data_IF_572342697759
#
_entry.id   IF_572342697759
#
_cell.length_a   1.000
_cell.length_b   1.000
_cell.length_c   1.000
_cell.angle_alpha   90.00
_cell.angle_beta   90.00
_cell.angle_gamma   90.00
#
_symmetry.space_group_name_H-M   'P 1'
#
loop_
_entity.id
_entity.type
_entity.pdbx_description
1 polymer ?
#
# COMPACT_ATOMS: atom_id res chain seq x y z
N UNK A 1 13.76 -19.68 -35.89
CA UNK A 1 14.00 -19.44 -34.23
C UNK A 1 12.60 -18.95 -34.21
N UNK A 2 12.45 -20.03 -33.19
CA UNK A 2 10.77 -19.60 -32.87
C UNK A 2 11.38 -18.59 -31.32
N UNK A 3 10.54 -17.80 -31.04
CA UNK A 3 10.21 -16.67 -29.78
C UNK A 3 9.76 -17.57 -28.99
N UNK A 4 10.54 -18.19 -27.86
CA UNK A 4 9.80 -18.62 -26.64
C UNK A 4 9.19 -17.22 -25.96
N UNK A 5 8.43 -16.63 -26.16
CA UNK A 5 7.32 -16.08 -25.29
C UNK A 5 7.45 -16.87 -23.98
N UNK A 6 8.45 -15.92 -23.31
CA UNK A 6 8.18 -16.37 -21.68
C UNK A 6 7.10 -15.90 -20.98
N UNK A 7 5.61 -16.84 -21.07
CA UNK A 7 5.16 -17.02 -20.80
C UNK A 7 5.03 -16.67 -19.04
N UNK A 8 5.68 -15.97 -18.29
CA UNK A 8 5.80 -15.85 -16.49
C UNK A 8 4.84 -16.79 -16.42
N UNK A 9 4.34 -17.43 -15.77
CA UNK A 9 3.53 -18.59 -15.08
C UNK A 9 2.93 -16.93 -14.11
N UNK A 10 1.89 -16.45 -14.64
CA UNK A 10 0.90 -15.60 -13.78
C UNK A 10 1.06 -15.66 -12.06
N UNK A 11 2.06 -15.02 -11.22
CA UNK A 11 1.98 -15.55 -9.91
C UNK A 11 0.55 -15.72 -9.44
N UNK A 12 0.44 -17.51 -9.01
CA UNK A 12 -1.14 -17.13 -8.52
C UNK A 12 -1.18 -17.13 -6.97
N UNK A 13 -2.58 -15.97 -6.88
CA UNK A 13 -2.94 -15.60 -5.78
C UNK A 13 -3.27 -16.51 -5.12
N UNK A 14 -2.51 -17.17 -3.85
CA UNK A 14 -2.13 -18.60 -3.26
C UNK A 14 -3.24 -18.51 -2.08
N UNK A 15 -4.57 -19.11 -2.03
CA UNK A 15 -5.76 -18.79 -1.07
C UNK A 15 -5.53 -20.04 -0.57
N UNK A 16 -5.16 -19.92 1.29
CA UNK A 16 -4.96 -20.29 2.16
C UNK A 16 -6.19 -20.55 3.06
N UNK A 17 -7.29 -19.89 2.77
CA UNK A 17 -8.55 -19.91 3.09
C UNK A 17 -9.62 -19.25 2.68
N UNK A 18 -10.91 -19.21 3.38
CA UNK A 18 -11.77 -18.46 3.18
C UNK A 18 -11.36 -17.04 3.17
N UNK A 19 -11.29 -16.13 2.27
CA UNK A 19 -10.87 -14.58 3.07
C UNK A 19 -9.65 -14.72 3.16
N UNK A 20 -8.64 -15.56 3.44
CA UNK A 20 -7.29 -15.47 3.74
C UNK A 20 -6.32 -15.87 2.76
N UNK A 21 -5.55 -15.02 2.02
CA UNK A 21 -4.66 -14.94 0.49
C UNK A 21 -3.03 -14.42 1.13
N UNK A 22 -2.07 -15.34 0.81
CA UNK A 22 -0.77 -15.17 0.51
C UNK A 22 -0.44 -14.55 -0.70
N UNK A 23 0.10 -13.44 -0.90
CA UNK A 23 0.46 -12.97 -2.05
C UNK A 23 2.33 -12.22 -2.06
N UNK A 24 2.48 -12.45 -3.36
CA UNK A 24 4.04 -12.39 -3.33
C UNK A 24 4.38 -11.30 -4.58
N UNK A 25 3.66 -10.89 -5.07
CA UNK A 25 3.36 -9.67 -6.02
C UNK A 25 2.81 -8.48 -5.69
N UNK A 26 2.83 -7.25 -5.90
CA UNK A 26 2.19 -6.19 -6.05
C UNK A 26 0.81 -6.22 -7.12
N UNK A 27 1.15 -6.63 -7.98
CA UNK A 27 0.11 -6.89 -9.01
C UNK A 27 -1.17 -7.88 -8.32
N UNK A 28 -0.66 -8.82 -7.76
CA UNK A 28 -2.25 -9.69 -7.14
C UNK A 28 -2.16 -9.32 -5.76
N UNK A 29 -1.59 -8.60 -5.09
CA UNK A 29 -1.85 -7.34 -3.83
C UNK A 29 -3.52 -6.58 -4.42
N UNK A 30 -2.89 -5.79 -5.61
CA UNK A 30 -4.01 -5.29 -5.94
C UNK A 30 -5.05 -6.02 -7.05
N UNK A 31 -4.82 -6.82 -7.60
CA UNK A 31 -6.03 -7.75 -7.88
C UNK A 31 -7.10 -8.74 -6.69
N UNK A 32 -6.52 -8.69 -5.82
CA UNK A 32 -7.60 -9.34 -4.75
C UNK A 32 -8.17 -7.65 -4.11
N UNK A 33 -7.03 -6.78 -3.99
CA UNK A 33 -8.03 -5.50 -3.73
C UNK A 33 -9.15 -4.52 -4.39
N UNK A 34 -8.82 -4.88 -5.60
CA UNK A 34 -9.76 -4.05 -6.53
C UNK A 34 -10.20 -4.58 -7.58
N UNK A 35 -10.25 -5.82 -7.45
CA UNK A 35 -10.77 -7.08 -8.82
C UNK A 35 -9.89 -6.25 -9.92
N UNK A 36 -8.81 -5.56 -10.34
CA UNK A 36 -8.96 -5.10 -11.82
C UNK A 36 -8.34 -5.75 -12.76
N UNK A 37 -7.92 -7.40 -12.54
CA UNK A 37 -7.79 -8.26 -13.24
C UNK A 37 -8.98 -9.05 -13.68
N UNK A 38 -9.77 -8.96 -12.58
CA UNK A 38 -11.00 -10.04 -12.47
C UNK A 38 -11.06 -11.68 -12.23
N UNK A 39 -10.48 -10.96 -10.48
CA UNK A 39 -9.80 -12.36 -9.92
C UNK A 39 -11.43 -12.74 -9.64
N UNK A 40 -11.92 -11.82 -8.76
CA UNK A 40 -13.05 -12.35 -8.17
C UNK A 40 -14.06 -12.59 -9.37
N UNK A 41 -14.46 -11.98 -10.68
CA UNK A 41 -15.10 -12.28 -11.31
C UNK A 41 -14.89 -13.67 -11.95
N UNK A 42 -13.71 -14.28 -11.59
CA UNK A 42 -13.34 -15.97 -12.23
C UNK A 42 -13.82 -16.89 -10.99
N UNK A 43 -13.67 -16.21 -9.39
CA UNK A 43 -14.18 -17.00 -8.29
C UNK A 43 -15.43 -16.99 -8.08
N UNK A 44 -15.81 -15.82 -8.31
CA UNK A 44 -17.65 -15.81 -8.57
C UNK A 44 -18.58 -15.63 -7.22
N UNK A 45 -17.16 -15.90 -5.98
CA UNK A 45 -17.89 -14.62 -5.01
C UNK A 45 -16.71 -13.91 -4.50
N UNK A 46 -16.77 -12.94 -4.05
CA UNK A 46 -15.72 -12.03 -2.99
C UNK A 46 -15.94 -12.06 -1.40
N UNK A 47 -15.41 -12.38 -1.03
CA UNK A 47 -15.63 -12.35 0.89
C UNK A 47 -15.51 -10.81 0.93
N UNK A 48 -16.20 -10.43 1.88
CA UNK A 48 -16.34 -9.06 2.36
C UNK A 48 -15.05 -8.61 3.60
N UNK A 49 -15.02 -9.45 4.00
CA UNK A 49 -13.59 -9.36 4.65
C UNK A 49 -12.50 -10.65 4.06
N UNK A 50 -11.20 -10.12 3.74
CA UNK A 50 -10.15 -10.04 3.38
C UNK A 50 -8.85 -10.60 4.02
N UNK A 51 -7.81 -11.17 4.78
CA UNK A 51 -6.62 -10.83 5.26
C UNK A 51 -5.57 -11.39 3.84
N UNK A 52 -5.01 -10.55 4.00
CA UNK A 52 -3.66 -10.96 2.68
C UNK A 52 -2.33 -10.97 3.28
N UNK A 53 -1.70 -11.82 3.52
CA UNK A 53 -0.03 -12.26 3.80
C UNK A 53 0.34 -11.93 3.02
N UNK A 54 2.05 -10.51 2.47
CA UNK A 54 2.53 -10.15 2.24
C UNK A 54 3.98 -11.33 2.56
N UNK A 55 4.02 -12.30 1.23
CA UNK A 55 5.08 -13.04 1.93
C UNK A 55 6.82 -12.85 1.24
N UNK A 56 6.86 -11.84 0.86
CA UNK A 56 8.28 -11.20 0.34
C UNK A 56 8.11 -9.47 0.42
N UNK A 57 8.99 -8.93 -0.03
CA UNK A 57 8.81 -7.55 -0.39
C UNK A 57 8.51 -7.39 -2.00
N UNK A 58 7.25 -6.60 -2.32
CA UNK A 58 6.76 -6.28 -3.51
C UNK A 58 6.86 -5.04 -3.82
N UNK A 59 6.57 -4.67 -5.48
CA UNK A 59 6.54 -3.19 -5.81
C UNK A 59 5.01 -3.14 -6.46
N UNK A 60 4.30 -2.38 -5.94
CA UNK A 60 3.44 -2.07 -6.05
C UNK A 60 2.80 -1.49 -7.70
N UNK A 61 1.85 -1.99 -8.71
CA UNK A 61 2.06 -1.42 -10.20
C UNK A 61 1.47 0.01 -10.34
N UNK A 62 1.80 0.66 -11.26
CA UNK A 62 1.32 2.00 -11.77
C UNK A 62 0.31 1.54 -12.29
N UNK A 63 -0.87 1.94 -11.11
CA UNK A 63 -1.98 2.38 -10.98
C UNK A 63 -2.55 2.86 -10.04
N UNK A 64 -3.67 3.48 -10.28
CA UNK A 64 -5.04 3.85 -9.06
C UNK A 64 -6.14 3.48 -9.38
N UNK A 65 -6.41 2.00 -8.98
CA UNK A 65 -7.76 1.57 -9.24
C UNK A 65 -8.50 1.16 -7.74
N UNK A 66 -9.89 1.64 -7.85
CA UNK A 66 -10.65 1.84 -6.50
C UNK A 66 -10.79 0.44 -5.84
N UNK A 67 -10.64 0.40 -4.97
CA UNK A 67 -10.97 -1.01 -3.97
C UNK A 67 -12.57 -1.60 -4.27
N UNK A 68 -12.21 -2.78 -4.26
CA UNK A 68 -13.52 -3.53 -4.85
C UNK A 68 -14.96 -3.54 -4.26
N UNK A 69 -16.09 -2.71 -4.43
CA UNK A 69 -17.02 -2.35 -3.29
C UNK A 69 -17.50 -3.25 -2.26
N UNK A 70 -17.38 -4.50 -2.82
CA UNK A 70 -17.92 -5.46 -2.29
C UNK A 70 -17.09 -5.92 -0.53
N UNK A 71 -15.59 -5.11 -0.77
CA UNK A 71 -14.72 -5.35 0.15
C UNK A 71 -15.15 -4.51 1.43
N UNK A 72 -15.59 -5.17 2.66
CA UNK A 72 -15.82 -4.09 3.89
C UNK A 72 -14.80 -4.13 4.69
N UNK A 73 -14.01 -5.39 4.76
CA UNK A 73 -12.37 -5.55 5.85
C UNK A 73 -11.48 -6.17 5.06
N UNK A 74 -10.46 -5.00 5.71
CA UNK A 74 -9.47 -5.57 4.89
C UNK A 74 -8.09 -5.80 5.95
N UNK A 75 -7.56 -6.95 5.78
CA UNK A 75 -5.67 -6.83 7.07
C UNK A 75 -4.91 -7.10 5.79
N UNK A 76 -3.74 -6.03 5.99
CA UNK A 76 -2.75 -6.85 4.85
C UNK A 76 -1.50 -6.64 5.93
N UNK A 77 -1.41 -8.27 5.87
CA UNK A 77 -0.21 -8.21 7.15
C UNK A 77 1.33 -8.14 6.02
N UNK A 78 2.17 -7.26 6.31
CA UNK A 78 3.19 -7.25 5.57
C UNK A 78 4.72 -8.11 6.25
N UNK A 79 4.39 -8.81 7.34
CA UNK A 79 5.23 -10.11 7.87
C UNK A 79 6.64 -9.39 8.02
N UNK A 80 6.58 -8.18 8.19
CA UNK A 80 8.19 -7.62 7.92
C UNK A 80 8.80 -7.30 6.49
N UNK A 81 8.12 -7.49 6.15
CA UNK A 81 8.38 -7.45 4.41
C UNK A 81 8.25 -5.85 4.09
N UNK A 82 8.55 -5.04 2.92
CA UNK A 82 8.73 -3.73 2.59
C UNK A 82 7.94 -3.67 1.31
N UNK A 83 7.30 -2.30 0.85
CA UNK A 83 6.64 -2.26 -0.50
C UNK A 83 7.45 -1.06 -1.14
N UNK A 84 7.57 -1.14 -2.33
CA UNK A 84 8.32 -0.29 -3.26
C UNK A 84 6.87 0.00 -4.11
N UNK A 85 7.29 1.21 -4.67
CA UNK A 85 6.05 1.75 -5.94
C UNK A 85 6.94 1.92 -6.94
N UNK A 86 6.09 1.37 -8.61
CA UNK A 86 6.33 1.82 -9.65
C UNK A 86 6.03 3.72 -9.80
N UNK A 87 5.35 4.11 -9.52
CA UNK A 87 5.11 5.29 -9.51
C UNK A 87 4.61 5.73 -8.42
N UNK A 88 5.30 6.97 -8.05
CA UNK A 88 4.72 7.65 -6.54
C UNK A 88 3.72 8.99 -6.78
N UNK A 89 3.09 8.97 -8.02
CA UNK A 89 2.06 9.51 -8.25
C UNK A 89 0.64 8.86 -8.61
N UNK A 90 0.42 7.35 -8.60
CA UNK A 90 0.15 6.52 -9.03
C UNK A 90 -0.35 4.91 -8.92
N UNK A 91 0.27 4.39 -7.81
CA UNK A 91 0.63 3.49 -7.04
C UNK A 91 -0.17 2.88 -6.08
N UNK A 92 -1.28 3.14 -6.42
CA UNK A 92 -2.08 2.91 -4.57
C UNK A 92 -3.37 3.00 -5.30
N UNK A 93 -4.20 1.71 -3.54
CA UNK A 93 -5.89 1.37 -3.88
C UNK A 93 -6.35 2.82 -3.68
N UNK A 94 -7.66 3.29 -4.50
CA UNK A 94 -7.96 4.25 -4.17
C UNK A 94 -9.34 3.88 -3.22
N UNK A 95 -9.94 4.15 -2.16
CA UNK A 95 -10.98 4.17 -1.45
C UNK A 95 -11.83 5.35 -1.54
N UNK A 96 -12.84 4.93 -2.34
CA UNK A 96 -14.18 6.15 -2.98
C UNK A 96 -14.35 6.43 -1.85
N UNK A 97 -15.12 7.79 -1.56
CA UNK A 97 -15.68 8.65 -0.39
C UNK A 97 -16.73 7.91 -0.17
N UNK A 98 -17.68 7.32 -0.54
CA UNK A 98 -18.71 6.35 -0.37
C UNK A 98 -18.18 4.82 0.34
N UNK A 99 -16.49 4.80 0.48
CA UNK A 99 -16.91 3.64 1.13
C UNK A 99 -16.82 3.71 2.64
N UNK A 100 -16.93 2.11 3.49
CA UNK A 100 -17.10 2.08 4.26
C UNK A 100 -15.88 1.50 5.09
N UNK A 101 -14.86 1.00 4.09
CA UNK A 101 -13.73 0.23 4.12
C UNK A 101 -12.90 0.38 5.34
N UNK A 102 -13.22 -0.91 6.26
CA UNK A 102 -12.11 -0.85 7.55
C UNK A 102 -10.84 -1.32 6.83
N UNK A 103 -9.90 -0.94 6.95
CA UNK A 103 -8.64 -1.21 6.51
C UNK A 103 -7.21 -1.33 7.56
N UNK A 104 -6.83 -2.46 7.93
CA UNK A 104 -5.53 -2.52 8.78
C UNK A 104 -4.13 -2.83 8.14
N UNK A 105 -3.76 -1.99 8.35
CA UNK A 105 -2.20 -2.91 7.87
C UNK A 105 -0.96 -3.16 8.86
N UNK A 106 -0.23 -4.58 9.26
CA UNK A 106 0.15 -4.57 9.72
C UNK A 106 1.79 -5.25 9.51
N UNK A 107 2.56 -5.16 10.70
CA UNK A 107 4.33 -5.63 10.56
C UNK A 107 4.93 -4.88 9.00
N UNK A 108 4.35 -3.62 8.50
CA UNK A 108 5.12 -3.28 7.79
C UNK A 108 6.31 -3.01 8.05
N UNK A 109 7.40 -3.07 7.59
CA UNK A 109 8.75 -2.24 8.06
C UNK A 109 9.54 -1.92 7.01
N UNK A 110 9.45 -0.98 6.38
CA UNK A 110 9.68 0.45 5.45
C UNK A 110 10.72 1.25 6.08
N UNK A 111 11.89 0.98 5.47
CA UNK A 111 13.24 1.72 6.06
C UNK A 111 14.12 2.59 4.41
N UNK A 112 14.05 3.77 4.13
CA UNK A 112 14.75 4.47 3.76
C UNK A 112 15.89 5.46 3.57
N UNK A 113 16.89 5.01 4.00
CA UNK A 113 17.86 6.02 4.61
C UNK A 113 19.26 7.34 3.34
N UNK A 114 18.28 7.32 2.47
CA UNK A 114 18.94 8.10 0.91
C UNK A 114 18.89 9.61 0.80
N UNK A 115 19.31 10.31 0.29
CA UNK A 115 19.50 11.66 -0.22
C UNK A 115 18.52 11.88 -1.37
N UNK A 116 17.91 11.01 -2.41
CA UNK A 116 17.80 11.12 -3.53
C UNK A 116 16.75 10.37 -4.33
N UNK A 117 15.90 10.72 -4.78
CA UNK A 117 14.17 9.99 -5.39
C UNK A 117 13.60 9.96 -6.57
N UNK A 118 14.82 9.33 -7.78
CA UNK A 118 14.27 9.18 -8.75
C UNK A 118 14.18 7.43 -9.80
N UNK A 119 13.82 7.86 -10.60
CA UNK A 119 13.95 6.62 -11.23
C UNK A 119 13.15 4.68 -11.34
N UNK A 120 13.01 4.31 -12.56
CA UNK A 120 12.19 3.26 -12.72
C UNK A 120 12.87 1.66 -13.00
N UNK A 121 12.11 1.08 -11.48
CA UNK A 121 11.83 -0.63 -11.45
C UNK A 121 12.53 -0.63 -10.24
N UNK A 122 12.03 -1.92 -10.07
CA UNK A 122 12.40 -2.65 -8.12
C UNK A 122 13.97 -3.25 -8.30
N UNK A 123 14.84 -3.16 -7.80
CA UNK A 123 16.27 -3.60 -7.04
C UNK A 123 16.10 -5.14 -6.67
N UNK A 124 16.72 -6.12 -7.00
CA UNK A 124 16.72 -7.24 -5.91
C UNK A 124 16.68 -7.35 -5.05
N UNK A 125 16.54 -7.84 -4.21
CA UNK A 125 16.58 -8.20 -2.51
C UNK A 125 18.08 -8.21 -1.86
N UNK A 126 19.24 -8.32 -2.98
CA UNK A 126 20.48 -8.26 -2.27
C UNK A 126 21.61 -6.85 -2.32
N UNK A 127 20.61 -5.78 -3.01
CA UNK A 127 20.83 -4.54 -3.56
C UNK A 127 20.05 -3.66 -1.76
N UNK A 128 19.24 -4.26 -0.74
CA UNK A 128 19.29 -2.90 -0.28
C UNK A 128 20.41 -2.51 0.58
N UNK A 129 20.04 -1.31 -0.06
CA UNK A 129 21.22 -0.24 0.77
C UNK A 129 22.30 0.33 -0.51
N UNK A 130 22.38 -0.67 -1.71
CA UNK A 130 23.52 -0.50 -2.23
C UNK A 130 22.88 0.35 -3.56
N UNK A 131 22.77 1.54 -4.04
CA UNK A 131 23.00 2.21 -5.06
C UNK A 131 21.81 1.86 -6.47
N UNK A 132 21.31 2.83 -5.91
CA UNK A 132 20.03 2.61 -7.44
C UNK A 132 18.24 2.53 -7.43
N UNK A 133 17.81 3.35 -7.38
CA UNK A 133 16.50 3.58 -7.30
C UNK A 133 15.62 2.74 -6.24
N UNK A 134 14.97 3.70 -5.70
CA UNK A 134 13.13 2.97 -5.14
C UNK A 134 12.66 4.07 -4.41
N UNK A 135 11.72 4.34 -4.97
CA UNK A 135 10.69 5.71 -4.63
C UNK A 135 10.24 5.09 -3.18
N UNK A 136 10.12 5.68 -2.40
CA UNK A 136 9.01 5.96 -1.06
C UNK A 136 8.09 6.73 -1.77
N UNK A 137 6.90 6.41 -1.74
CA UNK A 137 5.62 7.03 -2.61
C UNK A 137 5.45 8.52 -1.84
N UNK A 138 4.55 9.37 -2.68
CA UNK A 138 4.68 10.34 -2.66
C UNK A 138 3.95 10.62 -1.47
N UNK A 139 3.21 9.59 -0.63
CA UNK A 139 2.31 9.50 0.28
C UNK A 139 2.48 8.55 1.50
N UNK A 140 3.79 8.06 0.97
CA UNK A 140 3.77 6.58 1.68
C UNK A 140 2.56 5.49 1.90
N UNK A 141 1.79 5.73 0.82
CA UNK A 141 -0.05 4.93 0.77
C UNK A 141 0.25 3.54 0.04
N UNK A 142 -0.41 2.78 0.97
CA UNK A 142 -0.75 1.13 -0.12
C UNK A 142 -2.61 1.50 -0.17
N UNK A 143 -2.85 2.83 0.88
CA UNK A 143 -4.27 3.39 0.38
C UNK A 143 -4.25 4.51 0.13
N UNK A 144 -5.13 5.23 -0.27
CA UNK A 144 -5.36 6.50 -0.68
C UNK A 144 -6.99 6.66 -0.83
N UNK A 145 -7.60 8.03 -0.29
CA UNK A 145 -9.23 8.28 -0.81
C UNK A 145 -9.04 9.62 -2.39
N UNK A 146 -8.14 9.86 -2.66
CA UNK A 146 -7.89 10.57 -3.83
C UNK A 146 -6.33 10.62 -4.35
N UNK A 147 -5.74 10.96 -5.43
CA UNK A 147 -4.51 11.68 -5.62
C UNK A 147 -4.55 13.00 -5.91
N UNK A 148 -5.72 13.90 -5.92
CA UNK A 148 -5.77 14.83 -5.81
C UNK A 148 -6.30 15.57 -4.82
N UNK A 149 -6.29 17.20 -4.60
CA UNK A 149 -6.80 17.89 -3.47
C UNK A 149 -8.63 17.70 -4.01
N UNK A 150 -8.75 17.14 -4.29
CA UNK A 150 -10.90 17.34 -4.76
C UNK A 150 -11.27 17.58 -3.21
N UNK A 151 -11.50 19.03 -3.15
CA UNK A 151 -12.42 19.52 -1.75
C UNK A 151 -14.11 19.12 -1.68
N UNK A 152 -14.79 18.82 -2.70
CA UNK A 152 -16.11 18.06 -2.69
C UNK A 152 -16.42 16.85 -1.56
N UNK A 153 -15.61 16.69 -0.80
CA UNK A 153 -15.62 14.91 0.12
C UNK A 153 -15.01 15.56 1.16
N UNK A 154 -15.97 15.83 2.25
CA UNK A 154 -15.68 16.48 3.93
C UNK A 154 -16.13 15.10 5.01
N UNK A 155 -15.71 14.24 4.43
CA UNK A 155 -15.80 13.05 5.46
C UNK A 155 -16.25 11.51 4.57
N UNK A 156 -15.33 10.43 5.38
CA UNK A 156 -15.96 9.38 4.77
C UNK A 156 -15.67 8.22 6.10
N UNK A 157 -16.73 7.59 6.08
CA UNK A 157 -16.67 6.15 7.33
C UNK A 157 -15.87 5.04 7.30
N UNK A 158 -15.02 5.15 6.22
CA UNK A 158 -13.85 4.57 5.93
C UNK A 158 -12.56 4.59 6.79
N UNK A 159 -11.58 4.05 7.23
CA UNK A 159 -10.71 3.89 8.26
C UNK A 159 -9.34 3.23 7.70
N UNK A 160 -8.26 3.89 8.13
CA UNK A 160 -6.88 3.10 7.77
C UNK A 160 -6.23 2.95 9.31
N UNK A 161 -6.12 1.86 9.66
CA UNK A 161 -5.47 1.42 11.13
C UNK A 161 -4.03 0.92 11.04
N UNK A 162 -2.68 1.19 11.09
CA UNK A 162 -1.54 1.09 11.23
C UNK A 162 -1.02 0.10 12.74
N UNK A 163 -0.33 -1.13 12.17
CA UNK A 163 0.05 -1.93 13.70
C UNK A 163 0.85 -2.22 13.39
N UNK A 164 1.90 -2.10 14.29
CA UNK A 164 3.44 -2.16 14.80
C UNK A 164 4.20 -2.16 13.19
N UNK A 165 4.02 -1.02 12.88
CA UNK A 165 4.54 -0.61 11.49
C UNK A 165 5.67 0.62 11.81
N UNK A 166 6.75 0.17 10.80
CA UNK A 166 8.05 0.99 10.87
C UNK A 166 7.90 1.84 9.40
N UNK A 167 8.03 3.17 9.47
CA UNK A 167 8.18 3.90 8.40
C UNK A 167 8.85 4.82 8.49
N UNK A 168 10.50 4.65 7.91
CA UNK A 168 11.52 5.70 8.32
C UNK A 168 11.92 5.90 6.65
N UNK A 169 11.11 7.35 6.31
CA UNK A 169 11.60 7.87 4.96
C UNK A 169 12.32 8.91 5.04
N UNK A 170 13.10 9.23 3.97
CA UNK A 170 14.10 10.65 3.60
C UNK A 170 13.13 11.69 3.30
N UNK A 171 13.57 12.83 4.38
CA UNK A 171 12.69 13.92 4.11
C UNK A 171 13.06 14.36 2.59
N UNK A 172 11.90 14.66 1.75
CA UNK A 172 11.45 15.16 0.54
C UNK A 172 10.56 15.71 0.26
N UNK A 173 9.72 16.85 0.46
CA UNK A 173 8.33 17.23 0.56
C UNK A 173 8.01 17.24 -0.83
N UNK A 174 8.60 16.90 -2.28
CA UNK A 174 8.30 17.40 -3.31
C UNK A 174 8.18 15.52 -3.55
N UNK A 175 8.59 14.85 -3.20
CA UNK A 175 8.54 12.82 -3.29
C UNK A 175 8.28 12.17 -2.28
N UNK A 176 8.75 12.57 -0.87
CA UNK A 176 7.96 12.01 0.33
C UNK A 176 7.18 12.77 1.43
N UNK A 177 6.03 12.41 1.41
CA UNK A 177 5.11 12.73 2.54
C UNK A 177 4.72 11.72 3.56
N UNK A 178 4.47 12.19 4.91
CA UNK A 178 4.28 11.20 6.17
C UNK A 178 2.51 10.50 5.51
N UNK A 179 2.63 9.03 6.07
CA UNK A 179 1.69 8.73 6.09
C UNK A 179 0.41 9.33 5.84
N UNK A 180 -0.43 9.75 5.02
CA UNK A 180 -0.88 10.84 4.66
C UNK A 180 -2.33 10.65 3.66
N UNK A 181 -3.21 10.19 4.17
CA UNK A 181 -4.51 10.08 3.23
C UNK A 181 -5.70 11.20 3.52
N UNK A 182 -6.35 11.79 2.62
CA UNK A 182 -7.06 12.73 2.11
C UNK A 182 -8.77 12.26 2.91
N UNK A 183 -9.35 12.64 3.82
CA UNK A 183 -10.49 12.84 4.07
C UNK A 183 -10.74 11.38 4.69
N UNK A 184 -9.65 10.06 4.96
CA UNK A 184 -9.80 9.04 5.57
C UNK A 184 -9.21 9.21 6.96
N UNK A 185 -9.98 9.01 8.35
CA UNK A 185 -9.16 8.59 9.37
C UNK A 185 -8.21 7.59 9.58
N UNK A 186 -6.76 8.07 9.46
CA UNK A 186 -5.42 7.57 10.30
C UNK A 186 -5.35 6.82 11.52
N UNK A 187 -5.87 5.74 11.95
CA UNK A 187 -4.88 5.36 13.16
C UNK A 187 -3.99 4.30 13.46
N UNK A 188 -3.30 4.25 15.02
CA UNK A 188 -2.34 3.70 14.95
C UNK A 188 -2.30 2.78 16.32
N UNK A 189 -2.13 1.47 16.40
CA UNK A 189 -2.28 0.90 17.53
C UNK A 189 -1.03 -0.13 17.26
N UNK A 190 -0.62 -0.37 18.69
CA UNK A 190 0.80 -1.74 18.52
C UNK A 190 2.31 -0.37 18.24
N UNK A 191 3.26 -0.70 18.41
CA UNK A 191 4.64 -0.27 18.01
C UNK A 191 4.61 -0.16 16.63
N UNK A 192 4.00 1.37 16.50
CA UNK A 192 4.57 2.46 15.42
C UNK A 192 5.66 2.87 15.67
N UNK A 193 6.89 3.07 14.54
CA UNK A 193 7.70 3.57 14.54
C UNK A 193 7.69 4.57 13.33
N UNK A 194 7.09 5.80 13.10
CA UNK A 194 6.86 6.77 11.72
C UNK A 194 8.06 7.57 12.07
N UNK A 195 9.37 8.06 11.35
CA UNK A 195 9.93 8.71 11.03
C UNK A 195 9.64 9.74 9.67
N UNK A 196 9.16 10.90 9.43
CA UNK A 196 9.68 11.94 8.29
C UNK A 196 10.71 12.85 8.71
N UNK A 197 11.35 13.22 8.39
CA UNK A 197 12.33 14.91 8.52
C UNK A 197 10.41 15.78 8.84
N UNK A 198 10.70 16.28 9.98
CA UNK A 198 9.46 17.50 10.19
C UNK A 198 9.06 18.32 9.55
N UNK A 199 8.23 18.15 8.90
CA UNK A 199 7.08 19.36 8.74
C UNK A 199 6.00 18.89 7.75
N UNK A 200 4.80 19.18 8.37
CA UNK A 200 3.36 18.73 7.60
C UNK A 200 2.43 18.68 8.33
N UNK A 201 1.33 19.63 8.42
CA UNK A 201 -0.07 19.31 9.17
C UNK A 201 -0.68 18.07 9.31
N UNK A 202 -0.62 17.17 10.33
CA UNK A 202 -1.35 16.29 11.03
C UNK A 202 -3.26 17.44 10.59
N UNK A 203 -3.69 17.23 9.59
CA UNK A 203 -4.74 17.46 9.15
C UNK A 203 -5.80 15.89 9.42
N UNK A 204 -6.37 16.06 10.50
CA UNK A 204 -7.12 15.64 11.39
C UNK A 204 -6.89 14.04 12.12
N UNK A 205 -5.88 14.18 13.19
CA UNK A 205 -5.58 13.10 14.05
C UNK A 205 -4.82 13.90 15.08
N UNK A 206 -4.45 14.06 16.27
CA UNK A 206 -3.92 14.27 17.39
C UNK A 206 -2.89 12.84 17.65
N UNK A 207 -1.80 13.51 17.52
CA UNK A 207 -0.59 12.37 17.42
C UNK A 207 -0.06 12.82 19.22
N UNK A 208 -0.47 11.88 20.11
CA UNK A 208 0.16 12.20 21.41
C UNK A 208 1.20 11.50 21.41
N UNK A 209 2.50 12.43 21.39
CA UNK A 209 4.15 11.43 21.59
C UNK A 209 3.88 11.43 23.02
N UNK A 210 4.43 9.90 23.09
CA UNK A 210 4.76 9.45 24.61
C UNK A 210 5.97 8.87 24.29
N UNK A 211 6.68 9.86 24.95
CA UNK A 211 8.41 9.88 25.52
C UNK A 211 8.69 9.10 26.41
#
# INVERSE_FOLDING_TARGET
>A
MAYFSQYRAKAAINRIGLGNYAVDTGSDLFDLLSNSNGYWNRQGNTPENITINVTKDITLPRTQPNIYPKIKNVNVNFQGHEFFVDNQNGSAIIIPPTSTVQVMISNLNTIYTYGTNWYFSAPPSSNRGNFGAYVATRMGLLFSSDSSETKSVISSNAQITYNNVTYIVPRDYRVNQPLSSYYIPINFIGNNHIENGVSGRALGGSVQHQS
#
